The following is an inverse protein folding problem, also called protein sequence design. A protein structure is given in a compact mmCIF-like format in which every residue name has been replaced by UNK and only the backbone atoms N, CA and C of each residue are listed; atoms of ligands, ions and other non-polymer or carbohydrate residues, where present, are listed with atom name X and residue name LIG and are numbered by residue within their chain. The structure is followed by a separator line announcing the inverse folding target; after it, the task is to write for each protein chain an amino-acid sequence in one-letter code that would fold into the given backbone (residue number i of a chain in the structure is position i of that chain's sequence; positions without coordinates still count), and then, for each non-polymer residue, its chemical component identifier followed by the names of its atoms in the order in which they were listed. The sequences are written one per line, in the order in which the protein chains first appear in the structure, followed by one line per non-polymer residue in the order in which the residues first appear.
data_IF_095096485082
#
_entry.id   IF_095096485082
#
_cell.length_a   1.000
_cell.length_b   1.000
_cell.length_c   1.000
_cell.angle_alpha   90.00
_cell.angle_beta   90.00
_cell.angle_gamma   90.00
#
_symmetry.space_group_name_H-M   'P 1'
#
loop_
_entity.id
_entity.type
_entity.pdbx_description
1 polymer ?
#
# COMPACT_ATOMS: atom_id res chain seq x y z
N UNK A 1 0.26 -0.63 21.63
CA UNK A 1 0.81 -1.59 20.42
C UNK A 1 0.13 -2.30 19.82
N UNK A 2 0.09 -2.66 18.74
CA UNK A 2 -1.28 -3.88 18.33
C UNK A 2 -0.30 -5.14 18.13
N UNK A 3 -1.36 -6.02 18.63
CA UNK A 3 -1.40 -7.14 19.15
C UNK A 3 -2.34 -8.04 18.48
N UNK A 4 -2.53 -9.33 18.05
CA UNK A 4 -3.35 -9.98 17.75
C UNK A 4 -3.72 -11.17 18.74
N UNK A 5 -4.54 -11.56 19.68
CA UNK A 5 -4.90 -12.20 20.73
C UNK A 5 -6.22 -12.99 20.50
N UNK A 6 -5.94 -14.20 21.17
CA UNK A 6 -7.03 -15.37 21.68
C UNK A 6 -7.61 -14.82 22.94
N UNK A 7 -8.55 -15.36 23.52
CA UNK A 7 -9.10 -14.88 25.31
C UNK A 7 -7.96 -15.55 26.24
N UNK A 8 -6.87 -15.61 26.03
CA UNK A 8 -5.96 -16.42 26.83
C UNK A 8 -4.47 -15.72 26.97
N UNK A 9 -3.83 -15.28 25.83
CA UNK A 9 -2.70 -14.88 25.36
C UNK A 9 -2.24 -14.00 24.16
N UNK A 10 -1.53 -13.85 23.81
CA UNK A 10 -0.95 -13.02 22.92
C UNK A 10 -0.55 -13.72 21.88
N UNK A 11 -1.07 -13.94 20.85
CA UNK A 11 -0.70 -14.47 19.31
C UNK A 11 0.26 -14.52 18.38
N UNK A 12 0.71 -12.89 18.67
CA UNK A 12 1.78 -12.19 17.88
C UNK A 12 1.32 -10.83 18.06
N UNK A 13 2.23 -9.94 17.49
CA UNK A 13 2.42 -8.36 17.20
C UNK A 13 1.94 -7.91 15.72
N UNK A 14 0.71 -7.59 15.45
CA UNK A 14 0.17 -7.25 14.69
C UNK A 14 0.68 -6.48 12.85
N UNK A 15 1.15 -7.09 11.88
CA UNK A 15 2.20 -6.63 11.10
C UNK A 15 3.58 -6.25 11.28
N UNK A 16 3.86 -7.29 12.04
CA UNK A 16 5.11 -7.66 12.48
C UNK A 16 5.95 -8.83 12.72
N UNK A 17 5.09 -9.23 14.09
CA UNK A 17 6.00 -11.04 14.47
C UNK A 17 4.97 -11.42 14.66
N UNK A 18 4.67 -12.71 14.20
CA UNK A 18 3.86 -14.06 14.99
C UNK A 18 4.48 -15.00 16.06
N UNK A 19 4.08 -15.36 16.78
CA UNK A 19 4.20 -15.86 18.71
C UNK A 19 4.23 -17.33 18.42
N UNK A 20 5.22 -17.43 19.29
CA UNK A 20 6.29 -18.81 18.90
C UNK A 20 5.05 -20.03 18.86
N UNK A 21 4.55 -19.83 20.39
CA UNK A 21 2.88 -20.94 20.61
C UNK A 21 1.88 -21.49 19.64
N UNK A 22 1.71 -20.53 18.36
CA UNK A 22 1.13 -20.15 17.33
C UNK A 22 2.08 -20.14 15.71
N UNK A 23 3.16 -20.77 16.28
CA UNK A 23 3.91 -21.17 14.85
C UNK A 23 3.78 -22.56 14.02
N UNK A 24 3.68 -22.09 12.77
CA UNK A 24 3.67 -23.11 12.08
C UNK A 24 4.65 -24.39 12.32
N UNK A 25 4.38 -25.78 12.61
CA UNK A 25 5.27 -27.12 12.72
C UNK A 25 5.08 -27.84 12.09
N UNK A 26 6.29 -28.86 11.27
CA UNK A 26 6.02 -30.27 10.58
C UNK A 26 4.32 -30.91 10.55
N UNK A 27 4.11 -30.76 11.95
CA UNK A 27 2.63 -31.50 12.19
C UNK A 27 1.47 -30.60 12.05
N UNK A 28 1.51 -29.37 11.78
CA UNK A 28 0.51 -28.30 11.39
C UNK A 28 -0.95 -28.77 11.03
N UNK A 29 -1.43 -29.28 10.83
CA UNK A 29 -2.65 -29.50 9.95
C UNK A 29 -3.81 -28.45 9.99
N UNK A 30 -4.03 -27.83 10.60
CA UNK A 30 -5.19 -26.62 10.42
C UNK A 30 -4.36 -25.54 11.10
N UNK A 31 -4.73 -24.18 10.20
CA UNK A 31 -3.53 -22.98 9.98
C UNK A 31 -4.81 -21.88 9.90
N UNK A 32 -4.85 -20.93 10.08
CA UNK A 32 -5.06 -19.44 10.57
C UNK A 32 -4.99 -18.60 9.44
N UNK A 33 -5.34 -18.10 8.26
CA UNK A 33 -4.40 -17.08 8.05
C UNK A 33 -5.00 -15.85 8.12
N UNK A 34 -4.24 -15.13 8.15
CA UNK A 34 -4.82 -13.57 8.28
C UNK A 34 -4.33 -12.93 7.14
N UNK A 35 -5.15 -11.76 6.36
CA UNK A 35 -4.84 -10.99 5.75
C UNK A 35 -5.51 -9.25 6.40
N UNK A 36 -4.56 -8.24 6.87
CA UNK A 36 -4.80 -7.55 7.25
C UNK A 36 -4.23 -5.87 7.10
N UNK A 37 -5.38 -4.97 7.49
CA UNK A 37 -4.28 -3.56 7.34
C UNK A 37 -4.14 -3.04 8.95
N UNK A 38 -2.69 -2.68 8.79
CA UNK A 38 -2.21 -1.96 10.19
C UNK A 38 -2.06 -0.60 9.96
N UNK A 39 -2.36 0.25 11.10
CA UNK A 39 -1.28 1.96 11.19
C UNK A 39 -0.34 1.70 11.35
N UNK A 40 0.46 2.51 10.13
CA UNK A 40 2.03 2.46 10.00
C UNK A 40 2.67 2.93 10.97
N UNK A 41 2.00 3.83 11.81
CA UNK A 41 2.56 4.69 12.60
C UNK A 41 2.83 3.92 14.14
N UNK A 42 1.91 3.01 14.07
CA UNK A 42 1.62 1.61 15.33
C UNK A 42 2.28 0.43 15.17
N UNK A 43 3.13 0.54 13.90
CA UNK A 43 3.90 -0.08 13.64
C UNK A 43 5.10 0.06 13.65
N UNK A 44 5.48 1.35 13.18
CA UNK A 44 7.11 1.98 13.42
C UNK A 44 7.09 2.35 14.89
N UNK A 45 6.18 2.72 15.72
CA UNK A 45 6.18 2.40 17.06
C UNK A 45 7.08 1.39 18.05
N UNK A 46 5.52 0.17 17.69
CA UNK A 46 6.09 -0.70 18.06
C UNK A 46 7.53 -1.43 17.56
N UNK A 47 8.07 -1.30 16.42
CA UNK A 47 9.28 -2.35 15.84
C UNK A 47 10.19 -1.23 16.81
N UNK A 48 10.49 0.38 16.79
CA UNK A 48 10.96 0.73 17.58
C UNK A 48 11.74 0.23 19.06
N UNK A 49 10.74 0.33 19.80
CA UNK A 49 10.28 -0.01 21.28
C UNK A 49 10.60 -1.07 21.68
N UNK A 50 10.59 -1.80 20.39
CA UNK A 50 10.88 -3.73 20.93
C UNK A 50 12.33 -4.41 19.91
N UNK A 51 12.54 -3.23 19.24
CA UNK A 51 14.06 -3.27 18.56
C UNK A 51 13.77 -4.90 17.39
N UNK A 52 12.56 -4.72 17.25
CA UNK A 52 12.43 -6.44 15.82
C UNK A 52 12.22 -5.67 14.61
N UNK A 53 13.27 -6.17 13.39
CA UNK A 53 13.20 -6.16 12.20
C UNK A 53 13.02 -7.63 11.31
N UNK A 54 11.83 -7.01 10.87
CA UNK A 54 11.28 -8.49 9.80
C UNK A 54 10.82 -7.59 8.63
N UNK A 55 10.74 -8.32 7.16
CA UNK A 55 10.14 -8.44 6.37
C UNK A 55 8.37 -7.58 6.30
N UNK A 56 7.76 -8.18 7.40
CA UNK A 56 6.76 -8.35 7.44
C UNK A 56 6.20 -6.35 8.41
N UNK A 57 7.02 -6.17 9.11
CA UNK A 57 7.01 -4.69 9.50
C UNK A 57 7.66 -3.73 8.37
N UNK A 58 8.52 -4.36 7.90
CA UNK A 58 9.67 -3.43 6.62
C UNK A 58 8.02 -3.09 5.22
N UNK A 59 7.49 -4.30 5.36
CA UNK A 59 6.34 -3.55 4.23
C UNK A 59 5.00 -3.11 4.86
N UNK A 60 4.67 -3.55 6.13
CA UNK A 60 3.42 -2.62 6.82
C UNK A 60 3.68 -0.91 7.33
N UNK A 61 5.13 -1.27 7.69
CA UNK A 61 5.44 0.18 8.18
C UNK A 61 5.71 1.51 6.68
N UNK A 62 5.45 1.00 5.37
CA UNK A 62 5.25 1.63 4.64
C UNK A 62 4.21 1.95 4.40
N UNK A 63 3.55 1.35 4.33
CA UNK A 63 1.77 0.48 3.90
C UNK A 63 1.49 0.25 3.22
N UNK A 64 0.35 -0.40 3.10
CA UNK A 64 -0.08 -1.69 2.04
C UNK A 64 -1.06 -1.12 1.37
N UNK A 65 -1.78 -1.79 0.47
CA UNK A 65 -3.11 -1.37 -0.11
C UNK A 65 -4.10 -1.82 0.82
N UNK A 66 -5.23 -0.83 1.20
CA UNK A 66 -6.15 -1.27 2.21
C UNK A 66 -7.47 -2.36 1.39
N UNK A 67 -7.22 -1.96 -0.17
CA UNK A 67 -8.50 -2.57 -0.92
C UNK A 67 -7.78 -3.89 -1.42
N UNK A 68 -6.61 -4.27 -1.30
CA UNK A 68 -5.88 -5.42 -1.54
C UNK A 68 -5.89 -7.04 -0.59
N UNK A 69 -6.45 -6.59 0.72
CA UNK A 69 -7.05 -7.46 2.05
C UNK A 69 -7.53 -8.58 1.38
N UNK A 70 -8.99 -8.35 0.78
CA UNK A 70 -9.43 -9.72 0.62
C UNK A 70 -8.86 -10.35 -0.52
N UNK A 71 -8.70 -9.65 -1.64
CA UNK A 71 -7.50 -10.32 -2.91
C UNK A 71 -6.51 -11.03 -2.07
N UNK A 72 -6.16 -10.96 -1.51
CA UNK A 72 -4.63 -11.25 -1.28
C UNK A 72 -4.60 -12.72 -0.11
N UNK A 73 -6.16 -12.35 0.80
CA UNK A 73 -6.15 -13.68 1.30
C UNK A 73 -6.74 -15.03 0.72
N UNK A 74 -7.25 -14.63 -0.22
CA UNK A 74 -8.46 -15.35 -1.29
C UNK A 74 -6.74 -16.03 -2.14
N UNK A 75 -6.00 -15.38 -2.56
CA UNK A 75 -4.73 -15.93 -3.44
C UNK A 75 -3.80 -16.34 -2.93
N UNK A 76 -3.45 -16.03 -1.47
CA UNK A 76 -2.72 -17.22 -0.68
C UNK A 76 -3.74 -18.20 0.09
N UNK A 77 -5.08 -18.35 0.24
CA UNK A 77 -5.64 -19.43 0.33
C UNK A 77 -5.62 -20.37 -0.56
N UNK A 78 -5.58 -20.13 -2.29
CA UNK A 78 -5.96 -20.79 -2.91
C UNK A 78 -4.43 -21.41 -3.25
N UNK A 79 -3.42 -20.67 -3.09
CA UNK A 79 -1.89 -21.43 -3.31
C UNK A 79 -1.49 -22.37 -1.95
N UNK A 80 -2.10 -21.97 -1.04
CA UNK A 80 -2.03 -23.26 0.22
C UNK A 80 -2.90 -24.27 -0.37
N UNK A 81 -4.16 -24.56 -0.88
CA UNK A 81 -4.98 -25.49 -1.37
C UNK A 81 -4.32 -26.22 -2.53
N UNK A 82 -3.49 -25.46 -3.21
CA UNK A 82 -2.64 -26.22 -4.22
C UNK A 82 -1.35 -26.64 -3.86
N UNK A 83 -0.96 -26.12 -3.32
CA UNK A 83 0.70 -26.73 -2.71
C UNK A 83 -0.13 -27.66 -1.70
N UNK A 84 -0.56 -27.67 -0.59
CA UNK A 84 -0.94 -28.52 0.59
C UNK A 84 -1.70 -29.24 0.83
N UNK A 85 -2.99 -29.00 -0.23
CA UNK A 85 -4.39 -30.17 0.03
C UNK A 85 -4.86 -29.27 1.01
N UNK A 86 -6.06 -29.77 1.27
CA UNK A 86 -7.05 -29.16 2.12
C UNK A 86 -8.28 -28.39 1.71
N UNK A 87 -9.11 -28.02 2.74
CA UNK A 87 -10.35 -27.20 2.83
C UNK A 87 -9.97 -25.81 3.18
N UNK A 88 -10.37 -24.97 2.77
CA UNK A 88 -10.68 -23.79 3.24
C UNK A 88 -12.34 -23.39 3.90
N UNK A 89 -11.84 -22.91 5.47
CA UNK A 89 -13.95 -22.59 5.87
C UNK A 89 -14.09 -20.94 4.85
N UNK A 90 -15.21 -20.56 5.06
CA UNK A 90 -15.57 -19.44 5.09
C UNK A 90 -14.66 -18.19 5.57
N UNK A 91 -14.06 -17.42 5.19
CA UNK A 91 -13.79 -15.97 5.49
C UNK A 91 -14.26 -15.18 6.68
N UNK A 92 -14.32 -14.81 7.43
CA UNK A 92 -14.53 -13.75 8.14
C UNK A 92 -13.96 -12.17 8.07
N UNK A 93 -14.47 -11.20 7.44
CA UNK A 93 -14.21 -9.24 7.52
C UNK A 93 -14.61 -9.11 9.03
N UNK A 94 -13.65 -8.60 9.46
CA UNK A 94 -13.79 -7.40 10.56
C UNK A 94 -12.70 -6.00 10.16
N UNK A 95 -13.45 -5.09 11.43
CA UNK A 95 -13.06 -3.74 11.06
C UNK A 95 -13.62 -2.73 10.12
N UNK A 96 -13.59 -1.30 10.08
CA UNK A 96 -13.84 -0.70 8.96
C UNK A 96 -13.06 -0.26 7.69
N UNK A 97 -13.41 0.00 6.57
CA UNK A 97 -13.10 0.52 5.58
C UNK A 97 -12.33 1.27 5.59
N UNK A 98 -10.90 1.64 5.39
CA UNK A 98 -9.90 2.48 5.39
C UNK A 98 -10.12 3.27 3.87
N UNK A 99 -10.67 2.94 2.86
CA UNK A 99 -10.21 3.35 1.61
C UNK A 99 -10.99 4.59 1.77
N UNK A 100 -10.68 5.73 1.48
CA UNK A 100 -10.83 7.26 0.89
C UNK A 100 -10.42 7.40 -0.32
N UNK A 101 -11.19 7.66 -1.16
CA UNK A 101 -10.90 8.00 -2.84
C UNK A 101 -9.67 8.94 -2.25
N UNK A 102 -8.69 9.04 -2.61
CA UNK A 102 -7.95 10.35 -2.27
C UNK A 102 -7.68 10.94 -4.02
N UNK A 103 -8.09 11.94 -4.40
CA UNK A 103 -8.13 13.22 -5.32
C UNK A 103 -7.02 14.54 -4.95
N UNK A 104 -6.21 14.71 -5.87
CA UNK A 104 -5.51 15.98 -6.06
C UNK A 104 -5.69 16.16 -7.47
N UNK A 105 -5.55 17.81 -7.17
CA UNK A 105 -5.62 18.86 -8.60
C UNK A 105 -4.50 18.90 -9.37
N UNK A 106 -4.04 18.89 -10.06
CA UNK A 106 -2.65 18.93 -10.44
C UNK A 106 -2.78 20.08 -11.86
N UNK A 107 -2.53 21.65 -11.32
CA UNK A 107 -1.76 22.05 -12.28
C UNK A 107 -0.51 21.81 -12.92
N UNK A 108 -0.39 22.18 -14.50
CA UNK A 108 0.03 22.14 -15.56
C UNK A 108 1.34 23.06 -15.57
N UNK A 109 0.82 24.53 -15.13
CA UNK A 109 1.86 25.54 -15.41
C UNK A 109 2.59 25.60 -14.01
N UNK A 110 2.16 24.86 -13.16
CA UNK A 110 2.96 24.91 -12.00
C UNK A 110 3.86 23.45 -11.86
N UNK A 111 4.16 22.50 -12.66
CA UNK A 111 5.01 21.94 -13.43
C UNK A 111 5.89 22.59 -14.00
N UNK A 112 5.37 23.50 -14.82
CA UNK A 112 6.65 23.82 -15.48
C UNK A 112 7.07 24.83 -14.63
N UNK A 113 6.77 25.88 -13.78
CA UNK A 113 7.56 26.72 -12.74
C UNK A 113 8.42 25.89 -11.92
N UNK A 114 8.12 24.49 -10.90
CA UNK A 114 8.55 24.05 -10.33
C UNK A 114 10.23 23.17 -10.87
N UNK A 115 9.43 22.56 -12.09
CA UNK A 115 10.43 21.50 -12.63
C UNK A 115 11.62 22.99 -14.15
N UNK A 116 11.22 23.51 -14.68
CA UNK A 116 11.57 25.19 -15.72
C UNK A 116 11.70 23.85 -17.06
N UNK A 117 10.64 22.63 -17.17
CA UNK A 117 10.46 22.68 -18.49
C UNK A 117 8.85 22.45 -18.72
N UNK A 118 8.69 22.11 -19.79
CA UNK A 118 6.79 21.82 -20.35
C UNK A 118 6.66 20.79 -20.24
N UNK A 119 5.43 19.99 -19.91
CA UNK A 119 4.95 18.83 -20.47
C UNK A 119 3.57 19.51 -21.18
N UNK A 120 3.18 17.98 -21.88
CA UNK A 120 1.78 18.68 -22.71
C UNK A 120 1.06 17.85 -22.29
N UNK A 121 -0.41 18.14 -22.27
CA UNK A 121 -1.60 18.07 -20.95
C UNK A 121 -1.72 16.20 -21.63
N UNK A 122 -1.69 15.46 -23.00
CA UNK A 122 -1.59 14.38 -23.51
C UNK A 122 -0.22 13.28 -22.19
N UNK A 123 1.32 13.93 -22.53
CA UNK A 123 2.12 13.06 -21.65
C UNK A 123 1.36 12.95 -20.59
N UNK A 124 0.74 14.02 -19.87
CA UNK A 124 0.30 14.58 -18.30
C UNK A 124 -0.47 13.15 -18.21
N UNK A 125 -1.52 12.98 -18.84
CA UNK A 125 -2.59 12.55 -19.11
C UNK A 125 -1.70 11.05 -19.28
N UNK A 126 -1.13 10.10 -20.10
CA UNK A 126 -0.22 9.29 -20.71
C UNK A 126 0.39 8.62 -19.70
N UNK A 127 1.49 9.81 -18.41
CA UNK A 127 1.90 9.17 -17.69
C UNK A 127 1.03 8.89 -15.93
N UNK A 128 0.38 9.53 -15.75
CA UNK A 128 -0.74 8.91 -14.94
C UNK A 128 -1.39 8.18 -14.99
N UNK A 129 -2.02 7.95 -15.98
CA UNK A 129 -2.97 6.92 -16.36
C UNK A 129 -1.80 5.74 -16.50
N UNK A 130 -0.77 5.35 -16.94
CA UNK A 130 0.12 4.22 -16.93
C UNK A 130 0.93 3.71 -15.34
N UNK A 131 0.65 4.99 -14.54
CA UNK A 131 1.18 4.80 -12.87
C UNK A 131 -0.83 4.32 -12.15
N UNK A 132 -2.09 4.00 -12.68
CA UNK A 132 -2.68 3.26 -12.57
C UNK A 132 -3.90 4.72 -11.91
N UNK A 133 -3.24 5.80 -12.05
CA UNK A 133 -4.21 6.93 -11.48
C UNK A 133 -5.32 7.49 -12.41
N UNK A 134 -6.91 7.48 -12.41
CA UNK A 134 -8.09 7.65 -13.13
C UNK A 134 -7.82 9.30 -12.89
N UNK A 135 -7.66 9.83 -14.49
CA UNK A 135 -7.27 11.68 -14.65
C UNK A 135 -8.45 12.22 -15.44
N UNK A 136 -9.12 13.22 -15.20
CA UNK A 136 -9.89 14.33 -15.63
C UNK A 136 -9.50 15.21 -16.00
N UNK A 137 -9.78 15.55 -17.09
CA UNK A 137 -9.18 17.04 -17.72
C UNK A 137 -10.52 17.92 -17.21
N UNK A 138 -10.02 19.02 -16.12
CA UNK A 138 -10.14 20.36 -16.33
C UNK A 138 -9.99 21.46 -16.75
N UNK A 139 -10.89 22.01 -16.70
CA UNK A 139 -10.56 23.97 -17.38
C UNK A 139 -8.85 24.22 -17.44
N UNK A 140 -8.59 24.15 -16.07
CA UNK A 140 -6.96 24.98 -15.48
C UNK A 140 -6.02 23.43 -15.18
N UNK A 141 -6.63 22.34 -14.88
CA UNK A 141 -6.10 21.78 -14.27
C UNK A 141 -6.22 19.82 -14.17
N UNK A 142 -5.77 19.01 -13.75
CA UNK A 142 -6.09 17.87 -14.14
C UNK A 142 -6.68 17.45 -12.50
N UNK A 143 -8.50 16.36 -12.44
CA UNK A 143 -8.59 16.03 -11.20
C UNK A 143 -7.91 14.76 -11.69
N UNK A 144 -6.91 14.55 -10.56
CA UNK A 144 -5.88 12.97 -10.28
C UNK A 144 -6.74 12.09 -9.34
N UNK A 145 -7.44 11.26 -9.61
CA UNK A 145 -7.97 10.24 -8.56
C UNK A 145 -6.24 9.14 -8.75
N UNK A 146 -6.04 8.90 -7.08
CA UNK A 146 -4.56 8.33 -7.09
C UNK A 146 -5.48 6.93 -6.19
N UNK A 147 -4.66 5.96 -6.97
CA UNK A 147 -5.23 4.70 -6.71
C UNK A 147 -4.42 4.07 -5.06
N UNK A 148 -5.32 2.83 -4.39
CA UNK A 148 -5.17 3.05 -3.11
C UNK A 148 -3.76 2.44 -2.75
N UNK A 149 -3.13 1.82 -3.33
CA UNK A 149 -1.73 1.14 -3.36
C UNK A 149 -0.67 2.21 -3.31
N UNK A 150 -1.16 3.65 -3.73
CA UNK A 150 -0.09 5.02 -3.58
C UNK A 150 -0.48 5.74 -2.16
N UNK A 151 0.27 4.99 -1.17
CA UNK A 151 -0.13 5.95 0.13
C UNK A 151 0.64 6.93 -0.05
N UNK A 152 2.10 6.83 -0.40
CA UNK A 152 2.96 8.07 -0.77
C UNK A 152 2.35 9.29 -1.31
N UNK A 153 1.69 9.24 -2.52
CA UNK A 153 1.22 10.68 -3.15
C UNK A 153 -0.09 11.30 -2.91
N UNK A 154 0.13 12.26 -1.83
CA UNK A 154 -0.49 13.15 -0.67
C UNK A 154 -0.32 14.30 -1.56
N UNK A 155 0.13 15.19 -2.17
CA UNK A 155 0.69 16.51 -2.79
C UNK A 155 0.75 16.67 -3.90
N UNK A 156 0.05 17.98 -4.56
CA UNK A 156 0.65 18.43 -5.88
C UNK A 156 1.72 17.93 -6.58
N UNK A 157 2.78 18.27 -5.27
CA UNK A 157 4.37 18.29 -5.74
C UNK A 157 4.53 16.90 -6.18
N UNK A 158 3.89 15.77 -5.26
CA UNK A 158 4.24 14.08 -5.53
C UNK A 158 3.77 13.62 -6.49
N UNK A 159 2.98 14.75 -7.39
CA UNK A 159 2.43 14.08 -8.80
C UNK A 159 3.14 14.68 -9.90
N UNK A 160 3.69 15.87 -9.48
CA UNK A 160 5.00 16.46 -10.31
C UNK A 160 6.20 15.97 -10.25
N UNK A 161 6.41 15.36 -9.14
CA UNK A 161 7.38 14.18 -9.02
C UNK A 161 7.53 13.00 -9.90
N UNK A 162 6.20 12.32 -9.83
CA UNK A 162 5.96 11.50 -10.74
C UNK A 162 6.19 11.45 -12.14
N UNK A 163 5.89 12.61 -12.64
CA UNK A 163 5.40 13.42 -14.22
C UNK A 163 7.15 13.24 -14.36
N UNK A 164 8.26 14.03 -13.66
CA UNK A 164 9.39 14.21 -13.86
C UNK A 164 10.12 12.93 -13.64
N UNK A 165 10.08 12.32 -12.99
CA UNK A 165 10.40 10.98 -13.17
C UNK A 165 10.32 10.05 -14.14
N UNK A 166 9.40 9.45 -14.68
CA UNK A 166 8.85 9.29 -15.83
C UNK A 166 9.61 9.94 -17.14
N UNK A 167 9.35 11.57 -17.69
CA UNK A 167 9.25 12.41 -18.71
C UNK A 167 10.96 12.19 -18.45
N UNK A 168 11.90 12.11 -17.24
CA UNK A 168 13.13 11.94 -17.22
C UNK A 168 14.61 13.06 -16.57
N UNK A 169 14.89 13.41 -15.76
CA UNK A 169 15.66 14.19 -15.31
C UNK A 169 17.04 14.70 -15.79
N UNK A 170 16.63 13.82 -16.61
CA UNK A 170 18.03 14.12 -17.82
C UNK A 170 17.94 15.20 -18.33
N UNK A 171 16.45 15.62 -18.63
CA UNK A 171 16.07 16.86 -19.38
C UNK A 171 15.72 18.11 -18.54
N UNK A 172 16.02 18.21 -17.46
CA UNK A 172 16.26 19.44 -16.29
C UNK A 172 17.55 20.22 -16.77
N UNK A 173 17.64 21.00 -17.18
CA UNK A 173 18.57 22.13 -17.44
C UNK A 173 19.48 22.47 -16.40
N UNK A 174 20.12 22.04 -15.89
CA UNK A 174 21.43 22.77 -14.77
C UNK A 174 21.45 24.51 -15.18
N UNK A 175 21.30 25.28 -14.37
CA UNK A 175 21.71 26.45 -14.33
C UNK A 175 23.11 26.73 -13.97
#
# INVERSE_FOLDING_TARGET
MCVITDKKSVLGLGGIIGGTKTSTEFKTKNILLESAYFTTSSIRKTSRILNIDTDAKHRFERGIDPNSIKEGLEIATSLIIKICGGHASKFTITGSSISKVKIINLDVEKFKKVIGISISNSEVVKILTSLGCKVKTAKNFFKTEIPSWRPDINLEIDLIEELIRIKGFDKIKLI
#
